data_IF_008594941969
#
_entry.id   IF_008594941969
#
_cell.length_a   1.000
_cell.length_b   1.000
_cell.length_c   1.000
_cell.angle_alpha   90.00
_cell.angle_beta   90.00
_cell.angle_gamma   90.00
#
_symmetry.space_group_name_H-M   'P 1'
#
loop_
_entity.id
_entity.type
_entity.pdbx_description
1 polymer ?
#
# COMPACT_ATOMS: atom_id res chain seq x y z
N UNK A 1 -11.22 -2.23 8.49
CA UNK A 1 -11.14 -1.08 7.78
C UNK A 1 -10.50 -1.15 6.54
N UNK A 2 -10.68 0.12 5.79
CA UNK A 2 -10.68 0.44 4.07
C UNK A 2 -9.61 1.69 3.91
N UNK A 3 -8.37 1.59 3.06
CA UNK A 3 -7.52 2.75 2.51
C UNK A 3 -8.17 3.10 1.24
N UNK A 4 -8.94 4.40 1.08
CA UNK A 4 -8.97 5.26 -0.11
C UNK A 4 -8.10 5.69 -0.98
N UNK A 5 -7.38 5.47 -2.06
CA UNK A 5 -6.48 6.28 -2.86
C UNK A 5 -7.38 7.36 -3.89
N UNK A 6 -7.21 8.49 -3.93
CA UNK A 6 -7.69 9.27 -4.66
C UNK A 6 -6.35 10.21 -5.46
N UNK A 7 -6.19 10.03 -7.11
CA UNK A 7 -5.52 10.73 -7.57
C UNK A 7 -5.79 12.35 -8.03
N UNK A 8 -4.76 13.21 -8.59
CA UNK A 8 -5.32 14.48 -9.34
C UNK A 8 -6.54 14.67 -10.40
N UNK A 9 -6.73 13.28 -11.09
CA UNK A 9 -7.92 13.29 -12.16
C UNK A 9 -9.14 12.73 -11.10
N UNK A 10 -9.29 12.80 -9.68
CA UNK A 10 -10.72 12.60 -9.32
C UNK A 10 -10.91 10.89 -9.39
N UNK A 11 -9.73 10.13 -10.13
CA UNK A 11 -9.85 8.40 -10.01
C UNK A 11 -9.75 7.84 -8.74
N UNK A 12 -10.43 6.80 -8.10
CA UNK A 12 -10.28 6.24 -6.89
C UNK A 12 -10.28 4.76 -6.87
N UNK A 13 -8.80 4.71 -5.87
CA UNK A 13 -9.13 2.99 -6.11
C UNK A 13 -9.37 3.11 -3.98
N UNK A 14 -10.12 1.71 -3.45
CA UNK A 14 -10.54 1.05 -2.65
C UNK A 14 -9.90 -0.12 -2.28
N UNK A 15 -9.03 -0.12 -1.52
CA UNK A 15 -8.89 -1.17 -0.97
C UNK A 15 -8.62 -1.80 0.30
N UNK A 16 -8.27 -2.47 1.23
CA UNK A 16 -8.34 -3.01 2.64
C UNK A 16 -7.33 -2.58 2.88
N UNK A 17 -6.73 -2.30 4.16
CA UNK A 17 -5.74 -1.84 5.20
C UNK A 17 -4.49 -3.06 4.99
N UNK A 18 -4.98 -4.11 4.90
CA UNK A 18 -4.23 -5.21 4.85
C UNK A 18 -3.53 -5.10 3.51
N UNK A 19 -4.55 -5.32 2.46
CA UNK A 19 -3.83 -5.71 0.91
C UNK A 19 -3.07 -3.88 0.86
N UNK A 20 -3.14 -2.84 1.28
CA UNK A 20 -2.45 -1.76 0.65
C UNK A 20 -1.21 -2.07 1.73
N UNK A 21 -0.96 -2.33 2.85
CA UNK A 21 0.48 -2.92 3.42
C UNK A 21 0.57 -4.45 3.05
N UNK A 22 0.23 -4.82 2.28
CA UNK A 22 1.02 -6.00 1.18
C UNK A 22 1.56 -5.44 0.26
N UNK A 23 0.70 -4.75 -0.51
CA UNK A 23 1.11 -4.00 -1.66
C UNK A 23 2.89 -2.94 -1.30
N UNK A 24 2.58 -2.14 0.02
CA UNK A 24 3.68 -1.41 0.20
C UNK A 24 5.21 -2.17 0.83
N UNK A 25 4.30 -3.20 1.84
CA UNK A 25 6.05 -4.23 2.20
C UNK A 25 6.44 -4.80 0.84
N UNK A 26 5.59 -5.56 0.07
CA UNK A 26 5.96 -6.13 -1.05
C UNK A 26 6.98 -5.36 -2.32
N UNK A 27 6.60 -3.79 -2.27
CA UNK A 27 7.64 -2.82 -3.01
C UNK A 27 8.48 -2.73 -2.43
N UNK A 28 8.74 -2.68 -0.67
CA UNK A 28 9.95 -2.31 -0.22
C UNK A 28 10.94 -3.95 -0.16
N UNK A 29 10.44 -5.06 -0.45
CA UNK A 29 11.12 -6.00 -0.35
C UNK A 29 11.68 -6.22 -1.73
N UNK A 30 10.83 -5.45 -2.88
CA UNK A 30 11.74 -5.35 -4.18
C UNK A 30 12.76 -3.85 -4.39
N UNK A 31 12.70 -3.09 -3.52
CA UNK A 31 14.06 -2.17 -3.36
C UNK A 31 13.29 -0.79 -3.36
N UNK A 32 12.00 -0.59 -3.85
CA UNK A 32 11.43 0.52 -3.18
C UNK A 32 11.66 1.02 -1.67
N UNK A 33 11.96 2.12 -1.37
CA UNK A 33 12.26 3.34 -0.36
C UNK A 33 11.37 4.65 -0.23
N UNK A 34 10.59 4.04 0.75
CA UNK A 34 9.51 5.57 1.13
C UNK A 34 9.72 6.49 1.05
N UNK A 35 9.40 7.65 -0.01
CA UNK A 35 9.55 9.01 0.95
C UNK A 35 9.29 9.29 2.21
N UNK A 36 8.06 8.78 2.26
CA UNK A 36 7.04 9.74 3.19
C UNK A 36 6.18 10.42 2.52
N UNK A 37 4.87 10.32 3.25
CA UNK A 37 3.48 10.89 2.44
C UNK A 37 3.73 12.54 2.85
N UNK A 38 3.44 13.33 2.89
CA UNK A 38 3.14 14.93 2.79
C UNK A 38 1.86 15.13 4.02
N UNK A 39 1.75 15.96 4.89
CA UNK A 39 1.10 15.85 6.18
C UNK A 39 -0.10 16.40 5.27
N UNK A 40 -1.28 15.85 5.97
CA UNK A 40 -2.93 16.66 5.40
C UNK A 40 -2.92 17.71 6.03
N UNK A 41 -3.98 18.59 4.78
CA UNK A 41 -4.06 19.99 5.14
C UNK A 41 -4.61 20.72 6.73
N UNK A 42 -3.79 20.67 7.41
CA UNK A 42 -4.42 21.18 8.53
C UNK A 42 -4.02 20.16 10.05
N UNK A 43 -2.95 19.52 9.37
CA UNK A 43 -2.31 18.49 10.34
C UNK A 43 -2.33 19.01 11.99
N UNK A 44 -3.28 18.65 12.96
CA UNK A 44 -3.04 19.11 14.57
C UNK A 44 -2.31 17.82 15.37
N UNK A 45 -2.01 17.05 14.25
CA UNK A 45 -1.87 16.05 15.32
C UNK A 45 -0.31 16.20 16.69
N UNK A 46 -0.57 15.00 17.30
CA UNK A 46 0.46 15.27 18.32
C UNK A 46 2.32 15.38 17.92
N UNK A 47 2.82 16.82 17.34
CA UNK A 47 4.26 16.88 16.65
C UNK A 47 3.96 16.60 14.80
N UNK A 48 5.43 16.36 14.48
CA UNK A 48 5.81 16.27 13.24
C UNK A 48 4.77 14.87 12.59
N UNK A 49 4.52 15.20 11.29
CA UNK A 49 3.58 14.33 10.77
C UNK A 49 5.01 13.49 10.48
N UNK A 50 4.43 11.93 10.92
CA UNK A 50 5.44 10.96 10.37
C UNK A 50 5.40 10.32 9.25
N UNK A 51 5.16 11.03 8.29
CA UNK A 51 5.25 10.13 6.94
C UNK A 51 4.44 8.80 6.73
N UNK A 52 3.38 8.31 7.51
CA UNK A 52 2.61 7.48 7.21
C UNK A 52 1.38 6.77 5.73
N UNK A 53 1.46 5.99 5.59
CA UNK A 53 1.00 5.61 4.53
C UNK A 53 -0.41 4.44 5.00
N UNK A 54 -0.92 4.48 6.57
CA UNK A 54 -1.15 3.33 6.38
C UNK A 54 -3.37 4.31 6.84
N UNK A 55 -3.18 5.09 7.14
CA UNK A 55 -4.27 6.16 7.58
C UNK A 55 -5.19 6.96 6.54
N UNK A 56 -6.31 7.48 6.56
CA UNK A 56 -6.50 7.84 5.74
C UNK A 56 -7.24 9.86 6.33
N UNK A 57 -5.73 10.18 6.79
CA UNK A 57 -6.13 11.40 6.88
C UNK A 57 -5.95 12.47 6.12
N UNK A 58 -5.99 12.06 5.07
CA UNK A 58 -5.77 13.08 3.56
C UNK A 58 -4.38 13.49 3.06
N UNK A 59 -3.04 12.90 3.74
CA UNK A 59 -1.94 13.22 3.28
C UNK A 59 -1.95 12.84 1.82
N UNK A 60 -0.30 13.30 1.30
CA UNK A 60 -0.84 13.41 0.04
C UNK A 60 1.31 11.93 -0.45
N UNK A 61 1.12 11.22 -1.39
CA UNK A 61 1.86 10.89 -1.59
C UNK A 61 2.21 11.47 -3.32
N UNK A 62 3.52 12.01 -3.35
CA UNK A 62 4.82 12.65 -4.22
C UNK A 62 4.19 12.00 -5.36
N UNK A 63 4.16 12.74 -6.94
CA UNK A 63 4.79 12.40 -8.25
C UNK A 63 5.90 10.99 -8.28
N UNK A 64 7.15 11.83 -7.81
CA UNK A 64 8.51 10.36 -7.71
C UNK A 64 7.98 9.46 -6.70
N UNK A 65 7.13 9.36 -5.92
CA UNK A 65 7.58 8.41 -4.59
C UNK A 65 6.59 7.49 -5.32
N UNK A 66 4.98 7.87 -6.11
CA UNK A 66 3.86 7.45 -6.44
C UNK A 66 4.56 6.57 -7.83
N UNK A 67 5.72 7.28 -8.34
CA UNK A 67 5.94 6.29 -9.95
C UNK A 67 7.04 5.42 -9.47
N UNK A 68 7.65 5.40 -8.12
CA UNK A 68 8.78 4.96 -7.52
C UNK A 68 8.18 3.61 -6.87
N UNK A 69 6.95 3.83 -6.45
CA UNK A 69 5.80 2.46 -5.89
C UNK A 69 5.56 1.89 -6.89
N UNK A 70 5.15 2.31 -8.39
CA UNK A 70 4.30 1.77 -9.43
C UNK A 70 5.63 0.85 -10.21
N UNK A 71 6.92 1.37 -10.15
CA UNK A 71 7.76 0.77 -11.07
C UNK A 71 8.57 -0.29 -9.83
N UNK A 72 8.59 -0.26 -8.62
CA UNK A 72 9.14 -1.61 -8.02
C UNK A 72 7.76 -2.50 -7.53
N UNK A 73 6.59 -2.20 -7.83
CA UNK A 73 5.34 -3.41 -7.84
C UNK A 73 5.04 -4.11 -9.05
N UNK A 74 5.60 -3.52 -10.66
CA UNK A 74 5.65 -3.60 -11.75
C UNK A 74 6.50 -4.89 -11.91
N UNK A 75 7.90 -4.29 -11.29
CA UNK A 75 9.19 -5.22 -11.09
C UNK A 75 8.59 -6.70 -10.45
N UNK A 76 8.16 -6.62 -9.06
CA UNK A 76 7.51 -7.59 -8.63
C UNK A 76 6.82 -8.65 -9.56
N UNK A 77 5.85 -7.82 -10.05
CA UNK A 77 4.81 -8.18 -10.56
C UNK A 77 5.42 -9.49 -11.95
N UNK A 78 6.45 -8.65 -12.05
CA UNK A 78 7.57 -9.50 -13.51
C UNK A 78 8.04 -10.49 -13.04
N UNK A 79 8.54 -10.43 -11.95
CA UNK A 79 9.18 -11.79 -11.10
C UNK A 79 9.24 -12.82 -10.73
N UNK A 80 9.61 -14.08 -11.61
CA UNK A 80 9.64 -15.56 -11.27
C UNK A 80 9.18 -15.68 -9.49
N UNK A 81 10.41 -14.64 -8.45
CA UNK A 81 9.69 -14.84 -7.55
C UNK A 81 8.57 -14.37 -6.34
N UNK A 82 7.64 -13.78 -7.38
CA UNK A 82 6.23 -13.06 -6.90
C UNK A 82 5.58 -14.23 -6.05
N UNK A 83 5.26 -15.68 -6.07
CA UNK A 83 4.32 -16.23 -5.64
C UNK A 83 5.42 -16.23 -4.02
N UNK A 84 6.68 -16.40 -4.15
CA UNK A 84 6.91 -16.60 -2.93
C UNK A 84 7.39 -15.38 -2.00
N UNK A 85 7.65 -14.64 -2.67
CA UNK A 85 7.56 -12.97 -2.19
C UNK A 85 6.12 -12.49 -1.45
N UNK A 86 5.41 -12.93 -2.20
CA UNK A 86 3.81 -12.46 -1.62
C UNK A 86 3.52 -13.24 -0.64
N UNK A 87 3.30 -15.00 -0.95
CA UNK A 87 3.51 -15.79 0.30
C UNK A 87 4.18 -15.18 1.40
N UNK A 88 4.93 -14.97 1.92
CA UNK A 88 5.96 -14.42 2.72
C UNK A 88 5.43 -13.08 3.27
N UNK A 89 5.22 -12.28 2.39
CA UNK A 89 4.80 -10.92 2.44
C UNK A 89 3.52 -10.83 3.16
N UNK A 90 2.60 -11.30 2.81
CA UNK A 90 1.04 -11.66 3.67
C UNK A 90 1.15 -12.74 4.72
N UNK A 91 1.97 -13.77 5.09
CA UNK A 91 2.47 -14.39 6.39
C UNK A 91 2.89 -13.48 6.97
N UNK A 92 4.04 -12.35 7.15
CA UNK A 92 4.37 -11.38 7.19
C UNK A 92 3.33 -10.08 8.08
N UNK A 93 2.34 -10.02 7.06
CA UNK A 93 1.69 -8.38 7.91
C UNK A 93 0.85 -9.33 9.14
N UNK A 94 0.06 -10.18 8.38
CA UNK A 94 -0.89 -11.10 9.23
C UNK A 94 -0.19 -11.61 10.25
N UNK A 95 0.61 -12.09 10.81
CA UNK A 95 1.67 -12.45 12.07
C UNK A 95 1.68 -10.88 12.98
N UNK A 96 2.21 -9.34 11.93
CA UNK A 96 2.11 -8.57 12.66
C UNK A 96 0.56 -7.76 13.05
N UNK A 97 -0.13 -8.04 12.27
CA UNK A 97 -1.83 -8.02 12.85
C UNK A 97 -1.95 -8.65 13.92
N UNK A 98 -1.88 -9.99 14.11
CA UNK A 98 -1.82 -10.92 14.91
C UNK A 98 -1.44 -10.32 16.33
N UNK A 99 -0.11 -10.17 16.38
CA UNK A 99 0.42 -9.65 17.36
C UNK A 99 0.23 -8.01 17.88
N UNK A 100 -0.54 -7.24 17.39
CA UNK A 100 -1.28 -6.14 17.69
C UNK A 100 -2.66 -6.55 18.53
N UNK A 101 -2.92 -8.13 18.56
CA UNK A 101 -4.37 -8.59 19.12
C UNK A 101 -5.49 -8.53 18.12
N UNK A 102 -5.26 -8.32 16.85
CA UNK A 102 -6.03 -8.77 15.89
C UNK A 102 -6.37 -10.05 15.17
N UNK A 103 -7.38 -10.42 15.90
CA UNK A 103 -7.95 -12.14 15.58
C UNK A 103 -7.75 -11.73 14.05
N UNK A 104 -7.38 -12.90 13.52
CA UNK A 104 -7.55 -13.02 11.83
C UNK A 104 -8.31 -14.69 12.20
N UNK A 105 -9.68 -14.53 11.43
CA UNK A 105 -10.23 -16.33 11.45
C UNK A 105 -9.86 -16.49 9.73
N UNK A 106 -9.48 -17.87 9.72
CA UNK A 106 -9.21 -18.67 8.52
C UNK A 106 -10.28 -18.15 7.50
N UNK A 107 -10.96 -18.08 7.69
CA UNK A 107 -12.11 -17.56 5.97
C UNK A 107 -11.49 -16.09 6.10
N UNK A 108 -10.99 -15.72 6.84
CA UNK A 108 -10.79 -13.99 6.06
C UNK A 108 -8.79 -13.83 6.23
N UNK A 109 -7.93 -15.02 6.05
CA UNK A 109 -6.65 -15.35 5.56
C UNK A 109 -6.32 -14.45 3.92
N UNK A 110 -5.54 -13.30 3.81
CA UNK A 110 -5.55 -13.14 2.42
C UNK A 110 -4.67 -14.52 1.58
N UNK A 111 -5.21 -14.94 0.28
CA UNK A 111 -4.90 -15.63 -0.24
C UNK A 111 -3.56 -14.95 -1.98
N UNK A 112 -2.47 -15.07 -2.27
CA UNK A 112 -1.86 -14.71 -3.10
C UNK A 112 -2.51 -14.49 -4.37
N UNK A 113 -3.64 -15.06 -4.86
CA UNK A 113 -4.56 -15.10 -6.30
C UNK A 113 -5.37 -13.50 -5.60
N UNK A 114 -5.63 -13.47 -4.52
CA UNK A 114 -6.60 -11.80 -4.71
C UNK A 114 -5.79 -10.72 -5.00
N UNK A 115 -3.99 -10.58 -4.84
CA UNK A 115 -3.49 -9.56 -5.27
C UNK A 115 -3.25 -9.39 -6.90
N UNK A 116 -3.85 -10.53 -7.78
CA UNK A 116 -2.82 -10.72 -9.23
C UNK A 116 -3.95 -9.46 -9.94
N UNK A 117 -5.82 -9.43 -9.49
CA UNK A 117 -6.61 -8.58 -9.65
C UNK A 117 -6.40 -6.83 -9.52
N UNK A 118 -5.17 -7.20 -8.31
CA UNK A 118 -4.77 -5.55 -7.91
C UNK A 118 -3.94 -4.86 -8.37
N UNK A 119 -2.57 -5.45 -8.96
CA UNK A 119 -1.20 -5.19 -9.96
C UNK A 119 -1.96 -4.31 -10.90
N UNK A 120 -2.88 -4.81 -11.60
CA UNK A 120 -2.62 -3.92 -12.80
C UNK A 120 -3.68 -2.62 -12.65
N UNK A 121 -4.74 -2.53 -11.94
CA UNK A 121 -5.81 -1.50 -11.41
C UNK A 121 -4.98 -0.55 -10.81
N UNK A 122 -3.92 -0.81 -9.80
CA UNK A 122 -3.33 -0.12 -8.82
C UNK A 122 -2.03 0.51 -9.46
N UNK A 123 -0.95 -0.33 -10.37
CA UNK A 123 -0.43 0.01 -11.55
C UNK A 123 -0.58 1.59 -11.80
N UNK A 124 -1.23 0.97 -13.08
CA UNK A 124 -2.30 2.18 -13.63
C UNK A 124 -2.55 3.58 -13.01
N UNK A 125 -3.15 3.58 -11.65
CA UNK A 125 -3.46 4.65 -10.92
C UNK A 125 -2.14 5.20 -10.30
N UNK A 126 -0.88 4.57 -10.19
CA UNK A 126 0.28 4.97 -9.46
C UNK A 126 0.91 5.65 -10.48
N UNK A 127 0.56 5.27 -11.65
CA UNK A 127 1.68 6.41 -12.90
C UNK A 127 1.10 7.07 -12.94
N UNK A 128 -0.15 7.41 -12.64
CA UNK A 128 -0.98 8.83 -13.02
C UNK A 128 -0.36 10.07 -11.93
N UNK A 129 0.35 9.47 -10.90
CA UNK A 129 1.46 10.35 -10.05
C UNK A 129 0.83 10.74 -9.12
N UNK A 130 0.72 11.78 -8.53
CA UNK A 130 0.73 11.92 -7.01
C UNK A 130 -1.27 11.54 -6.23
N UNK A 131 -1.32 11.53 -5.59
CA UNK A 131 -2.21 10.71 -4.81
C UNK A 131 -2.54 11.15 -3.50
N UNK A 132 -3.76 11.52 -2.94
CA UNK A 132 -4.16 11.26 -1.61
C UNK A 132 -4.48 10.30 -1.01
N UNK A 133 -4.53 9.82 0.28
CA UNK A 133 -5.32 8.68 1.37
C UNK A 133 -6.38 9.63 1.83
N UNK A 134 -7.59 8.79 1.64
CA UNK A 134 -8.26 9.55 2.59
C UNK A 134 -9.53 8.66 2.51
#
# INVERSE_FOLDING_TARGET
>A
MAINLRNQAGKTIKLTTRHWTVMLTLAQTFGWSPAGTIAPVGWNGPGEWDGAYDTNDGQAVSDEDAKALARHLHGAAASPQLPVALTDVINYVEKAAEARGITILDAMRMEPNEFSNIFSPLLMFLYDGSFYIE
#
